data_IF_936884797753
#
_entry.id   IF_936884797753
#
_cell.length_a   1.000
_cell.length_b   1.000
_cell.length_c   1.000
_cell.angle_alpha   90.00
_cell.angle_beta   90.00
_cell.angle_gamma   90.00
#
_symmetry.space_group_name_H-M   'P 1'
#
loop_
_entity.id
_entity.type
_entity.pdbx_description
1 polymer ?
#
# COMPACT_ATOMS: atom_id res chain seq x y z
N UNK A 1 25.65 27.21 61.85
CA UNK A 1 25.18 27.73 60.72
C UNK A 1 25.09 26.72 59.04
N UNK A 2 24.70 27.28 58.18
CA UNK A 2 23.75 26.00 57.53
C UNK A 2 24.32 25.28 56.34
N UNK A 3 23.40 24.70 55.20
CA UNK A 3 22.55 23.81 55.47
C UNK A 3 22.25 22.16 55.30
N UNK A 4 20.91 21.77 55.54
CA UNK A 4 20.78 20.32 55.11
C UNK A 4 19.69 20.58 53.60
N UNK A 5 20.29 20.40 52.37
CA UNK A 5 19.56 19.78 51.45
C UNK A 5 18.58 18.78 51.40
N UNK A 6 17.55 19.20 51.55
CA UNK A 6 15.74 18.73 51.23
C UNK A 6 16.58 18.28 49.92
N UNK A 7 16.08 16.33 50.09
CA UNK A 7 15.47 15.91 48.67
C UNK A 7 14.31 15.69 48.47
N UNK A 8 13.49 16.64 48.10
CA UNK A 8 11.85 16.46 47.60
C UNK A 8 11.81 14.87 47.00
N UNK A 9 10.44 14.12 47.40
CA UNK A 9 10.63 12.71 46.77
C UNK A 9 9.66 13.40 45.23
N UNK A 10 10.26 12.96 44.25
CA UNK A 10 9.78 13.17 42.61
C UNK A 10 8.53 11.77 42.48
N UNK A 11 7.55 12.11 43.12
CA UNK A 11 6.24 11.67 43.07
C UNK A 11 6.03 11.43 41.28
N UNK A 12 6.23 10.32 40.94
CA UNK A 12 6.21 10.52 39.22
C UNK A 12 4.99 9.17 39.38
N UNK A 13 4.10 10.11 39.60
CA UNK A 13 2.55 9.19 38.90
C UNK A 13 2.45 9.50 37.59
N UNK A 14 2.89 7.54 37.18
CA UNK A 14 2.35 7.22 36.07
C UNK A 14 1.17 7.51 35.82
N UNK A 15 0.95 8.32 35.13
CA UNK A 15 -0.32 8.29 34.61
C UNK A 15 -0.90 7.79 33.05
N UNK A 16 -0.36 6.72 33.13
CA UNK A 16 -1.13 5.79 32.50
C UNK A 16 -2.35 6.44 31.83
N UNK A 17 -2.25 7.12 31.55
CA UNK A 17 -3.69 7.58 30.43
C UNK A 17 -4.24 6.44 29.68
N UNK A 18 -4.74 5.72 30.18
CA UNK A 18 -5.33 4.91 28.44
C UNK A 18 -6.13 5.14 27.77
N UNK A 19 -5.54 5.62 26.47
CA UNK A 19 -6.13 6.48 25.45
C UNK A 19 -7.19 5.61 24.67
N UNK A 20 -7.91 5.40 25.80
CA UNK A 20 -9.20 4.79 25.26
C UNK A 20 -9.91 5.62 23.99
N UNK A 21 -9.36 4.69 22.79
CA UNK A 21 -9.96 5.39 21.45
C UNK A 21 -10.86 5.67 21.44
N UNK A 22 -11.64 7.16 21.92
CA UNK A 22 -12.57 7.86 21.78
C UNK A 22 -13.43 8.36 20.71
N UNK A 23 -14.36 6.87 20.36
CA UNK A 23 -14.94 7.05 19.06
C UNK A 23 -15.69 8.61 18.80
N UNK A 24 -14.91 9.37 17.92
CA UNK A 24 -15.57 10.66 17.80
C UNK A 24 -17.15 10.48 16.92
N UNK A 25 -17.89 11.19 17.92
CA UNK A 25 -19.36 10.85 17.24
C UNK A 25 -19.12 11.51 16.22
N UNK A 26 -19.87 10.90 15.03
CA UNK A 26 -20.57 11.36 13.91
C UNK A 26 -21.36 12.47 13.88
N UNK A 27 -20.40 14.03 13.97
CA UNK A 27 -21.04 15.22 13.65
C UNK A 27 -21.51 15.61 12.12
N UNK A 28 -22.81 15.26 12.19
CA UNK A 28 -23.49 15.52 11.17
C UNK A 28 -23.38 16.98 11.25
N UNK A 29 -22.80 17.55 9.51
CA UNK A 29 -22.88 18.96 9.76
C UNK A 29 -24.18 19.80 9.75
N UNK A 30 -24.85 20.44 10.58
CA UNK A 30 -25.30 21.57 11.12
C UNK A 30 -25.80 22.10 9.70
N UNK A 31 -26.47 21.37 9.22
CA UNK A 31 -27.21 22.29 8.02
C UNK A 31 -28.98 21.77 7.10
N UNK A 32 -29.25 21.14 8.32
CA UNK A 32 -30.47 20.58 7.97
C UNK A 32 -31.61 20.55 9.55
N UNK A 33 -32.16 21.12 10.12
CA UNK A 33 -32.92 20.87 10.87
C UNK A 33 -33.95 19.79 11.05
N UNK A 34 -33.39 18.60 10.94
CA UNK A 34 -34.14 17.10 11.79
C UNK A 34 -34.00 17.03 12.99
N UNK A 35 -34.71 16.98 14.03
CA UNK A 35 -35.18 16.51 15.20
C UNK A 35 -34.23 15.70 15.84
N UNK A 36 -34.02 15.70 17.05
CA UNK A 36 -33.26 14.32 17.96
C UNK A 36 -34.20 13.25 17.95
N UNK A 37 -34.37 12.41 16.85
CA UNK A 37 -35.24 11.09 16.63
C UNK A 37 -34.20 10.17 17.66
N UNK A 38 -34.81 10.09 18.61
CA UNK A 38 -34.48 8.72 19.34
C UNK A 38 -35.02 7.66 18.39
N UNK A 39 -34.08 6.86 17.49
CA UNK A 39 -34.10 5.37 16.75
C UNK A 39 -34.31 4.48 18.22
N UNK A 40 -35.74 3.62 18.13
CA UNK A 40 -36.00 2.66 18.82
C UNK A 40 -34.61 1.61 18.57
N UNK A 41 -34.51 0.50 19.35
CA UNK A 41 -32.87 0.09 19.47
C UNK A 41 -33.12 -1.11 18.11
N UNK A 42 -34.67 -1.64 17.34
CA UNK A 42 -34.87 -2.15 16.47
C UNK A 42 -34.43 -0.92 15.14
N UNK A 43 -34.61 -0.05 15.15
CA UNK A 43 -34.53 0.82 13.92
C UNK A 43 -33.18 1.03 13.95
N UNK A 44 -32.77 1.21 15.22
CA UNK A 44 -30.89 1.53 14.90
C UNK A 44 -30.15 -0.44 14.17
N UNK A 45 -30.05 -1.31 14.90
CA UNK A 45 -29.86 -2.16 14.27
C UNK A 45 -30.08 -2.63 12.91
N UNK A 46 -31.43 -1.84 12.16
CA UNK A 46 -31.74 -1.92 10.63
C UNK A 46 -30.15 -0.93 10.08
N UNK A 47 -30.26 -0.05 10.41
CA UNK A 47 -29.69 1.29 10.21
C UNK A 47 -28.30 1.05 10.07
N UNK A 48 -27.56 0.22 11.16
CA UNK A 48 -26.73 -0.76 11.18
C UNK A 48 -26.43 -1.86 10.13
N UNK A 49 -27.09 -2.55 9.88
CA UNK A 49 -27.07 -3.55 8.87
C UNK A 49 -26.93 -2.88 7.45
N UNK A 50 -27.71 -2.01 7.14
CA UNK A 50 -27.73 -1.24 5.70
C UNK A 50 -26.27 -0.87 5.83
N UNK A 51 -25.76 -0.10 6.84
CA UNK A 51 -24.62 0.61 6.53
C UNK A 51 -23.66 -0.49 6.43
N UNK A 52 -23.37 -1.38 7.15
CA UNK A 52 -22.43 -2.54 6.76
C UNK A 52 -22.51 -2.54 5.61
N UNK A 53 -23.71 -3.22 5.07
CA UNK A 53 -24.04 -3.79 3.60
C UNK A 53 -23.78 -2.48 2.53
N UNK A 54 -23.72 -1.30 2.62
CA UNK A 54 -23.43 -0.53 1.86
C UNK A 54 -22.01 -0.27 1.77
N UNK A 55 -20.84 -0.40 2.76
CA UNK A 55 -19.73 -0.12 3.38
C UNK A 55 -18.76 -1.58 2.80
N UNK A 56 -19.51 -2.74 2.55
CA UNK A 56 -19.10 -4.45 2.13
C UNK A 56 -18.98 -3.98 0.65
N UNK A 57 -19.87 -3.70 -0.44
CA UNK A 57 -20.24 -3.44 -1.55
C UNK A 57 -19.65 -2.58 -1.68
N UNK A 58 -19.35 -1.28 -1.50
CA UNK A 58 -17.89 -0.23 -1.42
C UNK A 58 -16.75 -0.87 -1.15
N UNK A 59 -16.50 -1.26 -0.40
CA UNK A 59 -14.92 -1.99 -0.03
C UNK A 59 -14.87 -3.01 -1.08
N UNK A 60 -16.33 -3.92 -1.70
CA UNK A 60 -15.52 -4.65 -2.90
C UNK A 60 -15.25 -3.82 -4.50
N UNK A 61 -15.90 -2.59 -4.39
CA UNK A 61 -15.47 -2.06 -5.35
C UNK A 61 -14.28 -1.68 -5.18
N UNK A 62 -13.86 -0.68 -4.67
CA UNK A 62 -12.52 -0.26 -4.25
C UNK A 62 -11.33 -1.66 -4.51
N UNK A 63 -11.76 -2.67 -3.90
CA UNK A 63 -10.67 -4.02 -4.31
C UNK A 63 -10.74 -4.21 -5.71
N UNK A 64 -11.81 -4.10 -6.35
CA UNK A 64 -11.68 -4.33 -7.84
C UNK A 64 -11.31 -3.23 -8.74
N UNK A 65 -10.98 -2.08 -8.23
CA UNK A 65 -10.46 -1.20 -8.98
C UNK A 65 -8.88 -1.20 -8.45
N UNK A 66 -8.28 -1.09 -7.47
CA UNK A 66 -7.37 -1.65 -7.15
C UNK A 66 -6.08 -2.44 -7.86
N UNK A 67 -7.50 -3.54 -8.10
CA UNK A 67 -7.44 -4.93 -9.11
C UNK A 67 -6.37 -4.54 -10.10
N UNK A 68 -7.34 -3.50 -10.85
CA UNK A 68 -7.57 -3.05 -12.32
C UNK A 68 -6.17 -2.59 -12.42
N UNK A 69 -6.01 -1.47 -11.55
CA UNK A 69 -5.04 -0.96 -11.34
C UNK A 69 -3.38 -1.67 -11.33
N UNK A 70 -3.63 -2.68 -10.58
CA UNK A 70 -2.11 -3.80 -10.25
C UNK A 70 -2.20 -4.53 -11.60
N UNK A 71 -2.87 -4.98 -12.44
CA UNK A 71 -3.28 -5.73 -13.29
C UNK A 71 -2.31 -4.68 -14.60
N UNK A 72 -3.14 -3.54 -15.13
CA UNK A 72 -2.24 -2.66 -15.73
C UNK A 72 -1.03 -2.59 -15.89
N UNK A 73 -0.57 -1.65 -14.22
CA UNK A 73 0.66 -1.37 -14.01
C UNK A 73 1.72 -3.16 -14.76
N UNK A 74 1.01 -4.30 -14.26
CA UNK A 74 1.52 -5.06 -14.38
C UNK A 74 2.05 -5.55 -15.67
N UNK A 75 1.09 -4.84 -16.39
CA UNK A 75 0.86 -5.16 -18.13
C UNK A 75 1.78 -4.37 -18.48
N UNK A 76 2.16 -2.95 -18.01
CA UNK A 76 2.72 -2.16 -18.61
C UNK A 76 4.42 -2.52 -18.02
N UNK A 77 4.70 -3.50 -16.58
CA UNK A 77 6.05 -3.95 -16.82
C UNK A 77 6.61 -5.10 -17.56
N UNK A 78 5.63 -5.85 -18.37
CA UNK A 78 5.50 -6.70 -18.79
C UNK A 78 5.94 -6.82 -20.50
N UNK A 79 5.08 -5.52 -20.66
CA UNK A 79 5.66 -4.46 -22.41
C UNK A 79 7.07 -3.99 -22.31
N UNK A 80 7.63 -3.80 -21.02
CA UNK A 80 8.75 -3.00 -20.81
C UNK A 80 10.07 -4.08 -21.01
N UNK A 81 9.41 -5.42 -19.97
CA UNK A 81 10.95 -6.14 -20.16
C UNK A 81 10.78 -7.24 -21.46
N UNK A 82 9.96 -7.61 -22.17
CA UNK A 82 9.84 -7.98 -23.55
C UNK A 82 9.71 -7.01 -24.37
N UNK A 83 9.94 -5.55 -24.31
CA UNK A 83 9.48 -4.96 -25.46
C UNK A 83 11.20 -4.75 -25.96
N UNK A 84 11.31 -4.72 -27.59
CA UNK A 84 12.69 -4.36 -27.85
C UNK A 84 13.52 -2.93 -27.96
N UNK A 85 12.72 -2.19 -27.94
CA UNK A 85 13.24 -0.61 -28.06
C UNK A 85 13.40 -0.07 -26.26
N UNK A 86 13.26 -0.92 -25.51
CA UNK A 86 13.48 -1.03 -23.86
C UNK A 86 13.23 0.92 -23.34
N UNK A 87 12.45 1.16 -24.38
CA UNK A 87 11.66 2.68 -23.86
C UNK A 87 10.44 2.59 -22.98
N UNK A 88 10.33 3.22 -21.59
CA UNK A 88 9.17 3.08 -20.98
C UNK A 88 7.53 2.98 -21.54
N UNK A 89 6.78 2.36 -21.19
CA UNK A 89 5.24 1.91 -22.47
C UNK A 89 5.03 3.60 -22.47
N UNK A 90 5.27 3.88 -21.35
CA UNK A 90 4.33 5.80 -20.45
C UNK A 90 4.92 6.66 -21.65
N UNK A 91 6.13 6.78 -22.72
CA UNK A 91 6.48 7.35 -23.58
C UNK A 91 5.14 8.09 -24.40
N UNK A 92 4.38 7.16 -24.78
CA UNK A 92 3.77 7.70 -25.73
C UNK A 92 2.73 8.50 -25.11
N UNK A 93 2.85 8.39 -24.31
CA UNK A 93 1.98 10.13 -23.17
C UNK A 93 2.54 11.10 -22.48
N UNK A 94 3.85 10.60 -22.04
CA UNK A 94 4.77 11.53 -21.82
C UNK A 94 6.10 11.32 -22.62
N UNK A 95 6.23 11.90 -23.69
CA UNK A 95 7.19 11.89 -24.41
C UNK A 95 8.54 13.00 -24.34
N UNK A 96 9.43 11.97 -24.33
CA UNK A 96 10.96 12.59 -23.87
C UNK A 96 11.77 13.26 -24.91
N UNK A 97 11.90 14.39 -24.53
CA UNK A 97 13.11 15.40 -25.68
C UNK A 97 14.66 14.68 -25.81
N UNK A 98 15.08 13.40 -25.41
CA UNK A 98 15.96 12.74 -25.44
C UNK A 98 16.47 11.97 -27.17
N UNK A 99 17.53 12.46 -27.54
CA UNK A 99 18.06 11.97 -28.49
C UNK A 99 17.93 9.99 -28.59
N UNK A 100 17.39 9.43 -29.81
CA UNK A 100 17.10 7.81 -29.00
C UNK A 100 18.64 7.24 -28.79
N UNK A 101 19.80 7.88 -29.40
CA UNK A 101 21.52 7.07 -29.41
C UNK A 101 21.35 7.60 -27.42
N UNK A 102 21.14 8.30 -27.14
CA UNK A 102 21.32 8.86 -25.41
C UNK A 102 20.55 8.02 -24.86
N UNK A 103 19.50 7.07 -25.20
CA UNK A 103 18.44 6.01 -23.85
C UNK A 103 19.49 5.23 -24.00
N UNK A 104 20.17 5.09 -22.57
CA UNK A 104 20.97 3.85 -21.51
C UNK A 104 19.61 3.65 -20.52
N UNK A 105 19.14 2.47 -20.72
CA UNK A 105 18.25 2.13 -19.47
C UNK A 105 19.36 2.20 -18.54
N UNK A 106 18.49 1.87 -17.05
CA UNK A 106 19.57 1.85 -15.23
C UNK A 106 20.60 0.58 -15.57
N UNK A 107 21.54 0.53 -15.33
CA UNK A 107 22.23 -0.83 -15.30
C UNK A 107 20.94 -1.84 -14.16
N UNK A 108 21.01 -2.83 -14.46
CA UNK A 108 20.13 -3.98 -13.52
C UNK A 108 18.60 -4.01 -13.78
N UNK A 109 17.87 -2.96 -14.95
CA UNK A 109 16.78 -2.88 -15.36
C UNK A 109 15.87 -3.97 -15.02
N UNK A 110 16.24 -5.20 -15.65
CA UNK A 110 15.72 -6.63 -15.76
C UNK A 110 15.34 -7.01 -13.99
N UNK A 111 16.24 -6.86 -12.40
CA UNK A 111 15.99 -7.20 -11.79
C UNK A 111 15.25 -5.89 -10.91
N UNK A 112 15.08 -4.94 -11.07
CA UNK A 112 14.04 -4.11 -10.59
C UNK A 112 12.53 -4.19 -11.33
N UNK A 113 12.94 -4.40 -12.67
CA UNK A 113 11.27 -4.80 -13.18
C UNK A 113 10.46 -6.49 -12.21
N UNK A 114 11.64 -7.50 -12.63
CA UNK A 114 10.88 -8.64 -11.91
C UNK A 114 10.99 -8.22 -10.54
N UNK A 115 11.50 -7.35 -9.72
CA UNK A 115 11.05 -7.39 -8.18
C UNK A 115 9.62 -6.91 -8.45
N UNK A 116 9.65 -5.39 -9.03
CA UNK A 116 8.43 -4.77 -8.94
C UNK A 116 7.18 -5.42 -9.32
N UNK A 117 7.47 -6.08 -10.69
CA UNK A 117 6.34 -7.66 -10.86
C UNK A 117 6.18 -8.36 -10.03
N UNK A 118 6.88 -8.92 -9.05
CA UNK A 118 7.16 -10.34 -7.80
C UNK A 118 6.18 -9.06 -6.88
N UNK A 119 6.12 -7.67 -6.45
CA UNK A 119 5.39 -7.15 -5.31
C UNK A 119 4.08 -6.74 -6.07
N UNK A 120 3.54 -6.81 -7.13
CA UNK A 120 2.63 -6.17 -7.81
C UNK A 120 1.68 -7.73 -7.86
N UNK A 121 2.29 -9.23 -8.08
CA UNK A 121 1.78 -10.03 -7.79
C UNK A 121 1.44 -10.63 -6.38
N UNK A 122 2.25 -10.21 -5.33
CA UNK A 122 1.93 -10.49 -3.95
C UNK A 122 0.99 -9.28 -3.55
N UNK A 123 0.37 -8.54 -3.92
CA UNK A 123 -0.34 -7.26 -3.52
C UNK A 123 -1.49 -7.69 -4.25
N UNK A 124 -1.64 -8.46 -5.45
CA UNK A 124 -2.76 -8.67 -6.34
C UNK A 124 -3.40 -10.02 -5.47
N UNK A 125 -2.69 -11.33 -5.10
CA UNK A 125 -3.17 -12.15 -4.29
C UNK A 125 -3.48 -11.42 -3.02
N UNK A 126 -3.16 -10.72 -2.05
CA UNK A 126 -3.82 -9.79 -0.77
C UNK A 126 -5.17 -9.04 -0.85
N UNK A 127 -5.21 -8.44 -2.51
CA UNK A 127 -6.45 -7.59 -3.04
C UNK A 127 -7.43 -8.27 -3.22
N UNK A 128 -7.62 -9.97 -3.74
CA UNK A 128 -8.23 -10.30 -4.67
C UNK A 128 -9.43 -10.54 -3.25
N UNK A 129 -10.71 -10.89 -4.13
CA UNK A 129 -12.09 -10.92 -2.75
C UNK A 129 -11.71 -12.51 -2.33
N UNK A 130 -12.19 -12.55 -1.13
CA UNK A 130 -12.14 -13.77 -0.59
C UNK A 130 -13.12 -14.76 -0.86
N UNK A 131 -14.11 -14.48 -1.81
CA UNK A 131 -14.81 -15.48 -2.89
C UNK A 131 -13.97 -15.81 -4.27
N UNK A 132 -12.69 -15.01 -4.07
CA UNK A 132 -12.36 -15.91 -5.90
C UNK A 132 -11.70 -17.06 -6.14
N UNK A 133 -11.33 -17.50 -6.81
CA UNK A 133 -11.62 -18.85 -7.40
C UNK A 133 -9.67 -18.89 -6.52
N UNK A 134 -9.49 -18.00 -7.65
CA UNK A 134 -7.46 -18.15 -7.28
C UNK A 134 -7.47 -17.91 -5.71
N UNK A 135 -7.88 -17.34 -5.27
CA UNK A 135 -7.69 -17.15 -3.75
C UNK A 135 -8.00 -18.29 -2.68
N UNK A 136 -8.83 -19.22 -3.36
CA UNK A 136 -9.60 -20.15 -2.97
C UNK A 136 -8.16 -21.62 -3.26
N UNK A 137 -7.88 -21.44 -4.69
CA UNK A 137 -7.17 -22.43 -5.08
C UNK A 137 -5.59 -22.26 -4.34
N UNK A 138 -5.34 -21.08 -4.45
CA UNK A 138 -4.23 -20.63 -3.36
C UNK A 138 -4.75 -21.14 -2.11
N UNK A 139 -5.48 -21.22 -0.82
CA UNK A 139 -5.48 -21.68 0.15
C UNK A 139 -5.51 -22.90 0.07
N UNK A 140 -6.25 -23.49 -0.91
CA UNK A 140 -6.71 -25.08 -0.62
C UNK A 140 -5.06 -25.77 -0.95
N UNK A 141 -3.95 -25.26 -1.75
CA UNK A 141 -2.73 -26.42 -2.31
C UNK A 141 -1.92 -25.69 -0.84
N UNK A 142 -1.77 -24.29 -0.29
CA UNK A 142 -1.05 -24.45 1.05
C UNK A 142 -1.41 -25.36 1.90
N UNK A 143 -2.49 -25.94 2.53
CA UNK A 143 -2.36 -26.65 3.81
C UNK A 143 -2.45 -28.48 3.74
N UNK A 144 -1.94 -28.69 2.69
CA UNK A 144 -2.27 -30.28 2.37
C UNK A 144 -1.09 -30.91 2.18
N UNK A 145 0.45 -30.77 1.48
CA UNK A 145 1.19 -31.37 1.73
C UNK A 145 2.58 -31.11 1.19
N UNK A 146 2.97 -29.19 1.10
CA UNK A 146 4.35 -28.96 0.92
C UNK A 146 5.00 -27.90 2.01
N UNK A 147 6.43 -28.15 2.56
CA UNK A 147 6.98 -27.29 3.68
C UNK A 147 7.36 -26.36 3.02
N UNK A 148 7.21 -25.95 1.61
CA UNK A 148 7.41 -25.25 0.63
C UNK A 148 6.16 -24.09 -0.18
N UNK A 149 5.82 -23.52 0.93
CA UNK A 149 4.63 -22.87 0.39
C UNK A 149 5.01 -21.30 -0.40
N UNK A 150 4.75 -21.84 -1.86
CA UNK A 150 5.42 -20.97 -2.43
C UNK A 150 4.97 -19.08 -2.68
N UNK A 151 4.10 -19.25 -1.80
CA UNK A 151 3.19 -18.14 -1.75
C UNK A 151 2.16 -17.79 -0.23
N UNK A 152 3.22 -17.56 0.55
CA UNK A 152 2.97 -16.47 1.60
C UNK A 152 3.41 -14.78 1.21
N UNK A 153 1.90 -14.63 1.82
CA UNK A 153 1.80 -12.67 1.34
C UNK A 153 2.89 -12.08 2.46
N UNK A 154 3.52 -11.63 1.68
CA UNK A 154 4.98 -10.62 2.43
C UNK A 154 3.97 -9.48 3.31
N UNK A 155 4.34 -9.28 4.54
CA UNK A 155 3.21 -8.07 5.25
C UNK A 155 3.76 -6.77 4.78
N UNK A 156 2.98 -5.95 4.99
CA UNK A 156 2.12 -4.96 3.91
C UNK A 156 3.89 -4.14 4.00
N UNK A 157 4.01 -3.94 5.38
CA UNK A 157 5.69 -3.06 5.96
C UNK A 157 6.84 -3.68 5.16
N UNK A 158 6.82 -4.99 4.98
CA UNK A 158 8.11 -5.33 3.92
C UNK A 158 7.99 -5.06 2.24
N UNK A 159 6.76 -5.33 2.01
CA UNK A 159 6.02 -4.64 0.03
C UNK A 159 6.62 -3.35 0.32
N UNK A 160 5.95 -2.60 1.27
CA UNK A 160 6.38 -1.13 1.42
C UNK A 160 7.75 -0.69 1.40
N UNK A 161 8.70 -1.46 2.05
CA UNK A 161 9.91 -1.33 1.94
C UNK A 161 10.54 -1.71 0.54
N UNK A 162 10.29 -2.72 0.13
CA UNK A 162 11.02 -3.44 -1.16
C UNK A 162 10.68 -2.53 -2.31
N UNK A 163 8.82 -2.23 -2.35
CA UNK A 163 8.51 -1.15 -3.22
C UNK A 163 9.64 0.05 -3.41
N UNK A 164 9.57 0.74 -2.32
CA UNK A 164 10.87 2.01 -2.19
C UNK A 164 11.72 1.74 -2.71
N UNK A 165 13.16 0.33 -2.81
CA UNK A 165 14.32 0.33 -3.09
C UNK A 165 14.44 0.38 -4.13
N UNK A 166 13.44 0.06 -5.08
CA UNK A 166 13.82 0.57 -6.65
C UNK A 166 13.51 2.03 -7.32
N UNK A 167 13.04 2.81 -6.55
CA UNK A 167 12.52 4.48 -6.86
C UNK A 167 13.86 4.61 -5.90
N UNK A 168 14.68 4.47 -5.14
CA UNK A 168 15.50 5.50 -4.24
C UNK A 168 16.59 4.48 -5.02
N UNK A 169 16.83 3.44 -5.34
CA UNK A 169 18.22 3.35 -5.69
C UNK A 169 18.23 3.42 -7.35
N UNK A 170 16.82 3.97 -8.16
CA UNK A 170 17.15 4.56 -9.03
C UNK A 170 17.88 5.91 -9.08
N UNK A 171 17.05 6.58 -8.32
CA UNK A 171 17.67 7.75 -8.30
C UNK A 171 19.16 8.21 -7.63
N UNK A 172 19.93 7.94 -7.21
CA UNK A 172 20.85 7.31 -6.46
C UNK A 172 22.06 6.92 -7.92
N UNK A 173 21.65 6.12 -8.92
CA UNK A 173 22.21 5.82 -9.41
C UNK A 173 22.29 6.71 -10.88
N UNK A 174 21.15 7.11 -10.79
CA UNK A 174 20.59 8.21 -12.08
C UNK A 174 22.24 9.24 -12.01
N UNK A 175 22.26 9.97 -10.43
CA UNK A 175 22.83 11.35 -9.63
C UNK A 175 24.47 10.20 -10.23
N UNK A 176 24.96 9.14 -9.43
CA UNK A 176 26.19 8.74 -10.09
C UNK A 176 26.80 9.03 -11.14
N UNK A 177 25.59 7.85 -12.63
CA UNK A 177 25.70 8.64 -14.07
C UNK A 177 26.16 9.74 -13.92
N UNK A 178 25.40 10.60 -13.97
CA UNK A 178 25.20 12.57 -14.17
C UNK A 178 26.37 13.05 -13.88
N UNK A 179 27.32 12.21 -12.28
CA UNK A 179 28.20 13.35 -11.99
C UNK A 179 29.47 12.39 -12.58
N UNK A 180 29.62 11.32 -13.13
CA UNK A 180 30.55 10.87 -13.69
C UNK A 180 30.48 11.72 -15.10
N UNK A 181 29.97 12.08 -16.14
CA UNK A 181 29.70 12.84 -16.90
C UNK A 181 30.00 13.89 -16.82
N UNK A 182 30.36 14.61 -15.76
CA UNK A 182 30.74 16.29 -15.67
C UNK A 182 32.35 16.13 -15.32
N UNK A 183 33.01 14.47 -15.67
CA UNK A 183 34.38 14.71 -14.43
C UNK A 183 35.35 14.29 -15.82
N UNK A 184 34.79 13.60 -16.68
CA UNK A 184 35.47 12.73 -18.11
C UNK A 184 35.00 13.52 -19.31
#
# INVERSE_FOLDING_TARGET
MPHPLSRAPCNFKHNLAMSVRQRVPFKFSEEAVEDGVILDEQEQEELIQDLKKQSDVQNSQYLLLIQTVLALSGTLHLVYLFGPSKEPPTAAIFPRYLPPDEFNPIPGYHVFTLLHLFVHLNLSGQVLPTAHPLRRWFSRNVFTSSPYTFFIPLPYLFLFGIAALAPILSLFMAQWVARRRVVG
#
